data_IF_918897892531
#
_entry.id   IF_918897892531
#
_cell.length_a   1.000
_cell.length_b   1.000
_cell.length_c   1.000
_cell.angle_alpha   90.00
_cell.angle_beta   90.00
_cell.angle_gamma   90.00
#
_symmetry.space_group_name_H-M   'P 1'
#
loop_
_entity.id
_entity.type
_entity.pdbx_description
1 polymer ?
#
# COMPACT_ATOMS: atom_id res chain seq x y z
N UNK A 1 -37.56 -60.35 -8.92
CA UNK A 1 -37.04 -59.58 -7.72
C UNK A 1 -35.56 -59.68 -7.74
N UNK A 2 -35.52 -58.31 -8.16
CA UNK A 2 -33.80 -57.67 -7.91
C UNK A 2 -33.60 -57.37 -6.41
N UNK A 3 -33.01 -57.90 -5.96
CA UNK A 3 -32.17 -57.64 -5.00
C UNK A 3 -31.19 -56.70 -5.32
N UNK A 4 -31.79 -55.51 -4.57
CA UNK A 4 -30.65 -54.25 -4.85
C UNK A 4 -29.67 -54.24 -3.53
N UNK A 5 -28.92 -54.61 -3.73
CA UNK A 5 -27.45 -54.94 -2.73
C UNK A 5 -27.25 -53.53 -1.82
N UNK A 6 -27.50 -53.67 -0.33
CA UNK A 6 -27.53 -53.03 0.68
C UNK A 6 -25.97 -52.04 0.25
N UNK A 7 -24.97 -52.59 0.30
CA UNK A 7 -23.48 -51.88 -0.30
C UNK A 7 -23.22 -50.99 -1.34
N UNK A 8 -24.03 -51.43 -2.29
CA UNK A 8 -23.85 -50.63 -3.36
C UNK A 8 -24.64 -49.32 -2.94
N UNK A 9 -25.56 -49.18 -2.59
CA UNK A 9 -26.36 -47.53 -2.38
C UNK A 9 -24.90 -47.11 -1.21
N UNK A 10 -24.66 -47.45 -0.04
CA UNK A 10 -24.18 -46.92 0.93
C UNK A 10 -22.61 -46.72 -0.51
N UNK A 11 -21.78 -47.40 -0.63
CA UNK A 11 -20.88 -46.73 -1.81
C UNK A 11 -21.31 -45.41 -2.47
N UNK A 12 -22.64 -45.80 -2.93
CA UNK A 12 -23.52 -44.55 -3.48
C UNK A 12 -23.13 -43.45 -3.21
N UNK A 13 -23.73 -43.52 -1.92
CA UNK A 13 -23.72 -42.25 -0.97
C UNK A 13 -22.74 -41.53 -0.51
N UNK A 14 -21.51 -42.35 0.16
CA UNK A 14 -20.48 -41.85 -0.05
C UNK A 14 -19.60 -41.45 -0.90
N UNK A 15 -19.78 -41.97 -2.37
CA UNK A 15 -19.08 -41.54 -3.28
C UNK A 15 -19.66 -39.35 -3.51
N UNK A 16 -21.24 -39.89 -3.45
CA UNK A 16 -21.60 -38.63 -3.60
C UNK A 16 -21.54 -37.57 -2.25
N UNK A 17 -20.96 -37.62 -0.71
CA UNK A 17 -20.68 -37.38 0.35
C UNK A 17 -19.14 -36.43 -0.15
N UNK A 18 -18.34 -37.51 -0.75
CA UNK A 18 -16.51 -36.76 -1.83
C UNK A 18 -16.98 -35.99 -2.74
N UNK A 19 -17.66 -36.00 -3.17
CA UNK A 19 -17.81 -35.13 -4.11
C UNK A 19 -18.52 -33.84 -3.66
N UNK A 20 -19.16 -33.74 -2.82
CA UNK A 20 -19.71 -32.99 -2.23
C UNK A 20 -18.56 -32.04 -1.05
N UNK A 21 -17.94 -32.91 -0.56
CA UNK A 21 -16.80 -32.14 0.03
C UNK A 21 -15.87 -31.48 -0.89
N UNK A 22 -15.37 -32.27 -1.78
CA UNK A 22 -14.85 -31.89 -2.77
C UNK A 22 -15.18 -30.53 -3.58
N UNK A 23 -16.24 -30.52 -4.03
CA UNK A 23 -16.68 -29.03 -4.18
C UNK A 23 -16.80 -27.96 -3.04
N UNK A 24 -17.28 -28.27 -1.82
CA UNK A 24 -17.28 -27.14 -0.88
C UNK A 24 -15.93 -26.94 -0.59
N UNK A 25 -14.32 -27.26 -1.30
CA UNK A 25 -13.32 -26.39 -1.15
C UNK A 25 -13.07 -25.57 -1.99
N UNK A 26 -13.72 -25.65 -3.13
CA UNK A 26 -13.05 -24.53 -4.13
C UNK A 26 -13.86 -23.54 -4.55
N UNK A 27 -15.00 -22.66 -2.95
CA UNK A 27 -15.14 -21.28 -3.03
C UNK A 27 -14.16 -20.24 -2.15
N UNK A 28 -13.16 -20.53 -1.64
CA UNK A 28 -12.48 -20.11 -1.28
C UNK A 28 -11.64 -19.39 -2.05
N UNK A 29 -12.12 -18.75 -3.28
CA UNK A 29 -10.88 -17.83 -3.69
C UNK A 29 -11.09 -16.48 -3.20
N UNK A 30 -10.54 -15.90 -2.87
CA UNK A 30 -9.69 -14.75 -2.25
C UNK A 30 -9.60 -14.03 -3.51
N UNK A 31 -10.57 -13.15 -3.88
CA UNK A 31 -10.29 -11.92 -5.10
C UNK A 31 -9.26 -11.41 -4.51
N UNK A 32 -8.04 -11.52 -5.63
CA UNK A 32 -6.80 -10.75 -4.93
C UNK A 32 -7.81 -9.13 -5.12
N UNK A 33 -7.68 -8.40 -4.14
CA UNK A 33 -7.85 -6.89 -4.36
C UNK A 33 -6.97 -6.48 -5.25
N UNK A 34 -7.36 -5.96 -6.79
CA UNK A 34 -7.16 -5.44 -7.55
C UNK A 34 -6.39 -3.80 -7.44
N UNK A 35 -5.73 -3.68 -6.07
CA UNK A 35 -5.42 -2.12 -5.51
C UNK A 35 -3.90 -1.76 -6.26
N UNK A 36 -4.08 -0.93 -6.89
CA UNK A 36 -2.64 -0.47 -7.29
C UNK A 36 -1.90 0.39 -6.84
N UNK A 37 -0.58 -0.06 -6.72
CA UNK A 37 0.66 0.24 -5.85
C UNK A 37 0.40 1.76 -6.42
N UNK A 38 1.01 3.11 -5.45
CA UNK A 38 1.37 3.87 -5.97
C UNK A 38 2.84 4.12 -6.28
N UNK A 39 3.03 4.95 -7.76
CA UNK A 39 4.19 4.88 -8.52
C UNK A 39 4.57 5.63 -8.97
N UNK A 40 5.86 6.45 -9.22
CA UNK A 40 6.24 7.15 -9.63
C UNK A 40 7.33 7.28 -10.42
N UNK A 41 7.70 7.32 -11.83
CA UNK A 41 9.38 7.31 -12.83
C UNK A 41 8.60 6.19 -13.67
N UNK A 42 9.26 5.75 -14.40
CA UNK A 42 9.53 5.07 -15.87
C UNK A 42 9.08 3.67 -15.34
N UNK A 43 8.41 2.81 -15.78
CA UNK A 43 7.93 1.02 -15.26
C UNK A 43 9.42 0.58 -15.86
N UNK A 44 10.06 1.04 -17.00
CA UNK A 44 10.93 0.36 -17.66
C UNK A 44 12.64 0.80 -16.85
N UNK A 45 12.57 1.52 -15.93
CA UNK A 45 13.33 1.79 -14.96
C UNK A 45 14.28 0.85 -14.62
N UNK A 46 15.50 0.68 -14.56
CA UNK A 46 16.77 -0.12 -14.11
C UNK A 46 16.28 -0.76 -12.40
N UNK A 47 16.46 0.60 -11.76
CA UNK A 47 16.64 0.96 -10.53
C UNK A 47 14.91 0.89 -10.06
N UNK A 48 14.77 0.52 -8.98
CA UNK A 48 13.58 0.54 -7.92
C UNK A 48 13.60 0.55 -6.86
N UNK A 49 12.75 1.64 -6.07
CA UNK A 49 12.82 2.12 -4.59
C UNK A 49 11.70 2.09 -3.97
N UNK A 50 11.86 1.05 -3.37
CA UNK A 50 10.52 0.86 -2.00
C UNK A 50 10.35 2.22 -1.17
N UNK A 51 9.50 2.44 -0.71
CA UNK A 51 9.64 3.50 0.53
C UNK A 51 8.77 3.25 1.49
N UNK A 52 8.92 2.67 2.38
CA UNK A 52 7.80 2.09 2.94
C UNK A 52 7.91 3.52 4.27
N UNK A 53 6.26 4.17 4.41
CA UNK A 53 6.30 5.07 5.13
C UNK A 53 5.17 5.36 5.64
N UNK A 54 4.71 6.50 6.68
CA UNK A 54 3.48 6.71 7.00
C UNK A 54 3.08 8.09 7.08
N UNK A 55 1.56 8.44 6.41
CA UNK A 55 0.82 9.24 6.64
C UNK A 55 0.99 10.61 8.05
N UNK A 56 1.22 9.83 9.47
CA UNK A 56 1.64 10.33 10.34
C UNK A 56 3.10 10.63 10.74
N UNK A 57 3.70 9.99 9.95
CA UNK A 57 5.45 10.24 10.32
C UNK A 57 6.11 11.79 10.13
N UNK A 58 6.14 12.49 10.72
CA UNK A 58 7.28 13.55 10.52
C UNK A 58 8.12 13.77 9.86
N UNK A 59 9.00 12.41 9.93
CA UNK A 59 10.58 12.49 9.25
C UNK A 59 10.14 11.53 7.47
N UNK A 60 8.71 11.29 7.55
CA UNK A 60 8.34 11.40 5.66
C UNK A 60 7.96 12.07 5.01
N UNK A 61 6.92 13.11 6.22
CA UNK A 61 7.06 14.38 5.78
C UNK A 61 8.50 15.41 4.99
N UNK A 62 9.32 15.62 5.97
CA UNK A 62 10.69 15.76 5.74
C UNK A 62 10.76 14.85 4.81
N UNK A 63 11.34 14.20 4.04
CA UNK A 63 11.26 13.38 3.47
C UNK A 63 10.97 13.78 2.02
N UNK A 64 9.37 13.94 2.09
CA UNK A 64 9.15 14.58 0.64
C UNK A 64 8.99 15.99 0.41
N UNK A 65 9.32 16.99 1.47
CA UNK A 65 9.44 17.78 1.57
C UNK A 65 11.18 18.41 1.05
N UNK A 66 12.15 17.74 1.53
CA UNK A 66 13.56 17.74 1.45
C UNK A 66 14.05 16.93 0.51
N UNK A 67 14.07 15.85 0.50
CA UNK A 67 14.35 14.94 -0.27
C UNK A 67 13.90 14.22 -1.65
N UNK A 68 12.80 13.86 -1.53
CA UNK A 68 11.92 13.93 -2.77
C UNK A 68 12.14 14.17 -3.89
N UNK A 69 11.80 15.55 -3.76
CA UNK A 69 12.00 16.66 -5.17
C UNK A 69 13.14 16.92 -5.87
N UNK A 70 14.44 16.10 -5.21
CA UNK A 70 15.74 16.08 -5.75
C UNK A 70 16.14 15.21 -6.17
N UNK A 71 15.40 13.99 -5.89
CA UNK A 71 15.42 12.83 -6.58
C UNK A 71 14.31 12.51 -7.65
N UNK A 72 13.62 13.44 -7.75
CA UNK A 72 12.15 13.27 -8.83
C UNK A 72 13.54 14.30 -10.03
N UNK A 73 13.82 15.39 -9.50
CA UNK A 73 14.60 16.53 -10.73
C UNK A 73 15.39 15.37 -11.28
N UNK A 74 16.35 15.00 -10.74
CA UNK A 74 18.06 14.29 -10.74
C UNK A 74 17.75 12.64 -11.38
N UNK A 75 16.93 12.02 -10.89
CA UNK A 75 16.77 10.80 -11.48
C UNK A 75 15.57 10.02 -11.80
N UNK A 76 14.06 10.53 -11.56
CA UNK A 76 12.67 10.25 -11.97
C UNK A 76 12.53 10.56 -13.00
N UNK A 77 12.94 11.86 -12.95
CA UNK A 77 12.14 12.50 -14.73
C UNK A 77 13.38 12.16 -15.32
N UNK A 78 14.41 11.69 -15.70
CA UNK A 78 15.12 11.34 -16.05
C UNK A 78 14.76 9.97 -16.79
N UNK A 79 13.86 9.28 -15.77
CA UNK A 79 13.34 7.75 -16.81
C UNK A 79 14.80 6.54 -15.77
N UNK A 80 15.72 7.25 -15.14
CA UNK A 80 16.37 6.89 -14.56
C UNK A 80 16.16 5.65 -13.18
N UNK A 81 15.19 5.60 -12.05
CA UNK A 81 14.71 5.04 -11.13
C UNK A 81 12.99 5.55 -11.46
N UNK A 82 12.70 4.19 -10.29
CA UNK A 82 11.16 3.95 -10.47
C UNK A 82 10.85 3.85 -8.79
N UNK A 83 10.11 4.93 -7.81
CA UNK A 83 9.45 4.67 -6.62
C UNK A 83 7.93 4.40 -6.99
N UNK A 84 8.00 3.37 -5.89
CA UNK A 84 7.20 2.45 -5.49
C UNK A 84 6.61 2.99 -3.79
N UNK A 85 5.65 3.70 -3.78
CA UNK A 85 5.37 4.24 -2.23
C UNK A 85 4.29 3.51 -1.56
N UNK A 86 5.13 3.17 -0.53
CA UNK A 86 4.56 1.70 0.37
C UNK A 86 3.89 1.90 1.56
N UNK A 87 2.68 2.15 1.87
CA UNK A 87 1.81 2.45 3.16
C UNK A 87 2.51 1.63 4.09
N UNK A 88 3.15 2.07 5.32
CA UNK A 88 2.96 1.34 6.20
C UNK A 88 2.83 2.03 7.78
N UNK A 89 1.10 2.08 7.83
CA UNK A 89 0.57 3.42 8.88
C UNK A 89 1.11 2.68 10.26
N UNK A 90 1.19 4.10 11.21
CA UNK A 90 2.13 3.72 12.57
C UNK A 90 0.41 3.46 13.66
N UNK A 91 -0.43 4.28 12.81
CA UNK A 91 -1.57 4.55 13.44
C UNK A 91 -2.94 4.22 12.70
N UNK A 92 -4.16 4.64 13.41
CA UNK A 92 -5.45 4.66 13.09
C UNK A 92 -5.20 5.90 12.04
N UNK A 93 -4.90 7.12 12.30
CA UNK A 93 -5.28 8.19 11.47
C UNK A 93 -4.37 8.02 10.00
N UNK A 94 -2.99 7.76 10.54
CA UNK A 94 -2.40 7.26 9.33
C UNK A 94 -2.92 6.54 8.07
N UNK A 95 -3.80 5.22 8.82
CA UNK A 95 -4.26 4.07 7.51
C UNK A 95 -5.70 4.60 7.11
N UNK A 96 -6.59 5.57 7.66
CA UNK A 96 -7.46 6.15 7.26
C UNK A 96 -6.72 7.40 5.90
N UNK A 97 -5.56 7.93 6.24
CA UNK A 97 -4.84 9.08 5.04
C UNK A 97 -4.56 8.18 3.96
N UNK A 98 -3.80 6.68 4.52
CA UNK A 98 -3.33 6.04 3.16
C UNK A 98 -4.63 5.66 2.31
N UNK A 99 -5.98 5.20 3.39
CA UNK A 99 -6.94 5.15 2.36
C UNK A 99 -7.28 5.88 1.63
N UNK A 100 -7.45 7.33 1.87
CA UNK A 100 -7.42 8.19 0.68
C UNK A 100 -6.24 8.47 -0.41
N UNK A 101 -5.30 8.39 0.18
CA UNK A 101 -3.93 8.31 -0.72
C UNK A 101 -4.18 6.96 -1.83
N UNK A 102 -4.83 5.86 -1.89
CA UNK A 102 -5.25 5.04 -3.22
C UNK A 102 -6.68 4.88 -3.21
N UNK A 103 -7.20 5.91 -2.61
CA UNK A 103 -9.21 5.74 -3.24
C UNK A 103 -9.14 5.74 -4.69
N UNK A 104 -8.36 7.13 -5.29
CA UNK A 104 -8.79 7.19 -6.97
C UNK A 104 -8.39 5.72 -7.68
N UNK A 105 -7.45 5.03 -7.48
CA UNK A 105 -6.84 3.52 -7.57
C UNK A 105 -6.00 3.76 -9.18
N UNK A 106 -5.61 4.72 -9.65
CA UNK A 106 -4.92 4.98 -10.90
C UNK A 106 -3.59 4.86 -10.42
N UNK A 107 -2.86 4.68 -9.59
CA UNK A 107 -1.26 4.27 -8.75
C UNK A 107 -0.94 5.75 -9.10
N UNK A 108 -1.42 7.23 -9.18
CA UNK A 108 -0.55 8.45 -9.09
C UNK A 108 -0.46 8.76 -7.70
N UNK A 109 0.43 9.32 -7.68
CA UNK A 109 1.41 9.88 -6.37
C UNK A 109 0.80 11.08 -5.58
N UNK A 110 -0.42 11.92 -6.68
CA UNK A 110 -0.27 13.22 -6.21
C UNK A 110 -1.52 13.62 -4.97
N UNK A 111 -2.02 12.69 -4.49
CA UNK A 111 -3.12 12.66 -3.11
C UNK A 111 -2.16 12.36 -2.47
N UNK A 112 -1.18 11.69 -2.08
CA UNK A 112 -0.20 11.10 -1.66
C UNK A 112 0.58 12.41 -0.93
N UNK A 113 1.32 13.08 -2.12
CA UNK A 113 2.37 14.09 -2.04
C UNK A 113 1.40 15.40 -1.86
N UNK A 114 0.22 15.49 -1.76
CA UNK A 114 -0.91 16.89 -1.43
C UNK A 114 -1.16 16.82 0.24
N UNK A 115 -0.90 15.14 0.75
CA UNK A 115 -1.41 14.73 1.98
C UNK A 115 0.18 15.30 3.12
N UNK A 116 1.21 14.59 2.28
CA UNK A 116 2.69 14.94 3.34
C UNK A 116 2.83 16.78 3.52
N UNK A 117 2.83 17.31 1.87
CA UNK A 117 3.09 18.75 1.91
C UNK A 117 1.97 19.57 2.83
N UNK A 118 0.82 19.00 3.39
CA UNK A 118 -0.51 19.15 4.01
C UNK A 118 -0.50 18.83 5.82
N UNK A 119 0.91 17.54 5.65
CA UNK A 119 0.75 17.20 7.45
C UNK A 119 0.39 18.08 8.36
N UNK A 120 1.11 18.88 8.51
CA UNK A 120 0.69 19.67 9.56
C UNK A 120 -0.47 20.95 9.91
N UNK A 121 -1.51 20.34 8.41
CA UNK A 121 -3.25 21.09 8.33
C UNK A 121 -3.71 19.95 8.63
N UNK A 122 -3.74 18.92 8.61
CA UNK A 122 -4.74 17.75 8.53
C UNK A 122 -4.34 16.69 10.06
N UNK A 123 -3.29 16.49 10.40
CA UNK A 123 -2.84 16.23 11.77
C UNK A 123 -3.13 16.67 12.79
N UNK A 124 -4.27 18.48 13.20
CA UNK A 124 -4.23 19.00 13.88
C UNK A 124 -5.57 18.06 14.84
N UNK A 125 -5.70 17.81 16.35
CA UNK A 125 -6.47 17.14 16.94
C UNK A 125 -6.31 16.28 17.49
N UNK A 126 -7.10 16.61 19.05
CA UNK A 126 -5.95 15.34 20.01
C UNK A 126 -7.10 13.43 19.75
N UNK A 127 -7.97 13.60 18.58
CA UNK A 127 -8.61 12.50 18.64
C UNK A 127 -8.79 12.19 17.49
N UNK A 128 -8.84 10.93 16.86
CA UNK A 128 -8.75 10.64 15.19
C UNK A 128 -9.89 11.31 14.24
N UNK A 129 -11.34 11.31 15.42
CA UNK A 129 -12.26 11.98 13.84
C UNK A 129 -11.85 13.69 14.28
N UNK A 130 -10.96 14.22 14.60
CA UNK A 130 -11.05 15.26 14.84
C UNK A 130 -9.85 15.58 13.65
N UNK A 131 -8.56 14.54 13.59
CA UNK A 131 -8.10 14.27 12.25
C UNK A 131 -8.32 14.11 10.86
N UNK A 132 -9.81 13.03 11.15
CA UNK A 132 -10.07 12.78 10.44
C UNK A 132 -11.26 14.23 9.96
N UNK A 133 -11.73 14.77 10.39
CA UNK A 133 -12.18 15.83 9.55
C UNK A 133 -11.79 17.11 8.88
N UNK A 134 -10.55 17.28 9.63
CA UNK A 134 -9.57 18.33 9.12
C UNK A 134 -8.81 17.15 7.63
N UNK A 135 -8.75 16.30 7.92
CA UNK A 135 -8.04 15.22 6.17
C UNK A 135 -9.42 15.75 5.59
N UNK A 136 -10.52 15.55 6.02
CA UNK A 136 -11.65 15.85 4.88
C UNK A 136 -12.29 17.20 4.36
N UNK A 137 -11.64 18.34 5.42
CA UNK A 137 -11.60 19.62 4.92
C UNK A 137 -10.89 19.96 4.34
N UNK A 138 -9.51 19.12 4.13
CA UNK A 138 -8.20 19.54 3.24
C UNK A 138 -8.56 19.56 1.17
N UNK A 139 -9.17 17.73 1.86
CA UNK A 139 -9.44 16.76 0.77
C UNK A 139 -10.83 17.72 -0.31
N UNK A 140 -11.63 18.02 0.82
CA UNK A 140 -12.89 18.48 -0.24
C UNK A 140 -12.28 19.96 -1.11
N UNK A 141 -11.50 20.73 -0.63
CA UNK A 141 -11.11 21.56 -1.46
C UNK A 141 -10.07 21.73 -2.39
N UNK A 142 -10.46 20.29 -2.74
CA UNK A 142 -9.10 20.12 -3.93
C UNK A 142 -10.01 18.76 -4.74
N UNK A 143 -9.63 19.07 -6.06
CA UNK A 143 -10.80 18.47 -7.43
C UNK A 143 -10.01 17.06 -7.27
N UNK A 144 -9.74 16.08 -6.10
CA UNK A 144 -9.13 15.38 -6.48
C UNK A 144 -10.35 14.19 -7.49
N UNK A 145 -11.78 13.88 -7.30
CA UNK A 145 -12.98 13.35 -8.20
C UNK A 145 -12.78 12.00 -7.41
N UNK A 146 -12.54 11.87 -6.17
CA UNK A 146 -12.52 11.06 -4.75
C UNK A 146 -13.99 11.45 -3.76
N UNK A 147 -15.14 10.46 -3.38
CA UNK A 147 -15.71 10.29 -2.50
C UNK A 147 -15.22 10.18 -0.91
N UNK A 148 -14.85 11.26 0.18
CA UNK A 148 -14.03 10.87 1.04
C UNK A 148 -14.76 10.00 1.95
N UNK A 149 -16.29 9.23 1.68
CA UNK A 149 -16.66 9.03 2.82
C UNK A 149 -16.68 7.51 2.51
N UNK A 150 -16.64 7.14 1.01
CA UNK A 150 -15.91 5.90 0.28
C UNK A 150 -15.00 5.31 0.55
N UNK A 151 -14.29 6.44 0.23
CA UNK A 151 -13.11 6.12 0.43
C UNK A 151 -12.13 5.44 2.08
N UNK A 152 -12.47 6.36 2.92
CA UNK A 152 -12.67 6.04 4.58
C UNK A 152 -13.24 4.52 4.66
N UNK A 153 -14.43 4.59 4.34
CA UNK A 153 -14.60 3.14 4.79
C UNK A 153 -14.59 1.82 3.70
N UNK A 154 -13.69 1.55 2.47
CA UNK A 154 -13.65 0.89 2.09
C UNK A 154 -12.46 0.01 2.67
N UNK A 155 -13.35 -1.21 2.40
CA UNK A 155 -12.44 -2.78 3.44
C UNK A 155 -11.20 -3.10 2.58
N UNK A 156 -11.16 -2.99 0.97
CA UNK A 156 -10.57 -3.62 0.15
C UNK A 156 -9.24 -3.13 0.20
N UNK A 157 -9.12 -1.89 0.34
CA UNK A 157 -8.13 -0.61 0.12
C UNK A 157 -7.06 -0.62 1.73
N UNK A 158 -8.40 -0.88 2.52
CA UNK A 158 -7.77 -1.37 4.34
C UNK A 158 -6.80 -2.72 4.32
N UNK A 159 -7.52 -3.56 3.89
CA UNK A 159 -6.94 -5.15 3.74
C UNK A 159 -5.53 -4.89 2.94
N UNK A 160 -5.47 -4.23 1.89
CA UNK A 160 -4.89 -4.25 0.72
C UNK A 160 -3.20 -3.75 1.75
N UNK A 161 -3.92 -2.26 1.84
CA UNK A 161 -2.71 -1.50 3.08
C UNK A 161 -2.28 -2.11 4.44
N UNK A 162 -3.13 -3.31 5.03
CA UNK A 162 -2.25 -3.97 6.10
C UNK A 162 -1.63 -5.10 5.54
N UNK A 163 -2.18 -5.49 4.39
CA UNK A 163 -1.50 -7.23 4.00
C UNK A 163 0.61 -6.71 3.74
N UNK A 164 0.19 -5.76 2.70
CA UNK A 164 1.34 -4.39 2.61
C UNK A 164 2.23 -4.37 3.81
N UNK A 165 1.80 -3.57 4.91
CA UNK A 165 2.43 -3.76 6.21
C UNK A 165 2.62 -4.76 6.95
N UNK A 166 2.33 -6.25 6.52
CA UNK A 166 2.77 -7.39 7.06
C UNK A 166 3.89 -8.09 6.37
N UNK A 167 3.29 -7.82 4.62
CA UNK A 167 4.63 -8.49 4.06
C UNK A 167 5.69 -7.94 4.26
N UNK A 168 5.68 -6.38 4.24
CA UNK A 168 7.11 -5.62 4.50
C UNK A 168 7.95 -5.86 5.88
N UNK A 169 7.04 -6.30 7.01
CA UNK A 169 8.11 -6.76 8.26
C UNK A 169 8.75 -8.16 7.71
N UNK A 170 7.66 -8.67 7.11
CA UNK A 170 8.29 -10.45 6.92
C UNK A 170 9.11 -10.50 6.15
N UNK A 171 9.76 -8.95 4.91
CA UNK A 171 9.99 -9.52 3.79
C UNK A 171 11.43 -8.59 3.91
N UNK A 172 11.86 -7.47 4.76
CA UNK A 172 12.43 -6.80 4.78
C UNK A 172 12.82 -6.11 6.39
N UNK A 173 11.60 -6.47 7.21
CA UNK A 173 11.85 -6.45 8.77
C UNK A 173 11.76 -4.92 9.07
N UNK A 174 10.91 -4.36 8.40
CA UNK A 174 10.25 -3.10 8.43
C UNK A 174 9.83 -2.43 9.72
N UNK A 175 10.72 -1.68 10.72
CA UNK A 175 10.27 -1.51 11.87
C UNK A 175 10.28 0.17 12.51
N UNK A 176 10.58 0.92 11.58
CA UNK A 176 10.58 2.15 11.22
C UNK A 176 10.28 2.85 9.74
N UNK A 177 9.64 4.75 10.19
CA UNK A 177 9.33 4.96 8.49
C UNK A 177 10.38 6.18 8.41
N UNK A 178 10.45 6.80 7.55
CA UNK A 178 10.68 6.35 6.18
C UNK A 178 11.57 4.96 6.46
N UNK A 179 11.57 3.62 5.75
CA UNK A 179 12.75 2.99 5.48
C UNK A 179 12.09 2.46 3.93
N UNK A 180 13.53 2.57 3.11
CA UNK A 180 13.84 2.67 2.14
C UNK A 180 14.54 1.03 1.77
N UNK A 181 14.08 0.77 0.38
CA UNK A 181 14.48 -0.76 -0.33
C UNK A 181 15.10 -0.10 -1.77
N UNK A 182 16.11 -0.64 -1.90
CA UNK A 182 16.83 -0.11 -3.50
C UNK A 182 17.16 -1.39 -4.01
N UNK A 183 16.68 -1.92 -4.97
CA UNK A 183 16.83 -3.28 -5.91
C UNK A 183 16.96 -4.36 -4.30
N UNK A 184 15.80 -4.22 -4.22
CA UNK A 184 15.71 -5.19 -2.67
C UNK A 184 16.85 -5.42 -1.61
N UNK A 185 17.66 -4.33 -1.57
CA UNK A 185 18.25 -4.10 -0.48
C UNK A 185 17.90 -3.24 0.43
N UNK A 186 17.70 -3.48 1.50
CA UNK A 186 17.83 -2.37 3.04
C UNK A 186 18.37 -1.41 2.82
N UNK A 187 18.59 0.11 2.67
CA UNK A 187 19.12 0.94 2.70
C UNK A 187 19.81 1.29 4.44
N UNK A 188 20.83 1.50 4.66
CA UNK A 188 21.39 1.37 6.28
C UNK A 188 22.02 2.52 6.32
N UNK A 189 22.20 3.21 5.25
CA UNK A 189 22.65 5.24 5.74
C UNK A 189 21.96 6.04 6.42
N UNK A 190 22.29 7.30 6.50
CA UNK A 190 21.15 8.01 6.97
C UNK A 190 20.43 8.51 6.06
N UNK A 191 19.32 8.63 5.74
CA UNK A 191 18.69 9.07 4.78
C UNK A 191 18.79 11.19 4.55
N UNK A 192 19.53 10.79 3.57
CA UNK A 192 20.19 12.17 2.60
C UNK A 192 19.87 12.22 1.71
N UNK A 193 19.69 13.06 0.46
CA UNK A 193 20.05 13.28 -0.93
C UNK A 193 21.14 12.60 -1.18
N UNK A 194 22.47 13.18 -0.71
CA UNK A 194 23.40 13.04 -0.89
C UNK A 194 24.17 11.34 -0.69
N UNK A 195 23.02 10.87 0.56
CA UNK A 195 23.71 9.80 0.73
C UNK A 195 22.82 8.23 -0.35
N UNK A 196 21.58 8.91 -0.70
CA UNK A 196 20.80 8.36 -1.74
C UNK A 196 21.27 8.53 -3.12
N UNK A 197 21.72 9.47 -3.07
CA UNK A 197 22.18 10.09 -4.51
C UNK A 197 23.63 9.02 -4.80
N UNK A 198 24.33 8.97 -3.54
CA UNK A 198 26.00 8.12 -3.97
C UNK A 198 25.14 6.65 -4.40
N UNK A 199 24.13 5.90 -3.48
CA UNK A 199 23.36 4.71 -4.27
C UNK A 199 23.15 4.44 -5.07
N UNK A 200 22.57 5.22 -5.54
CA UNK A 200 21.78 5.31 -7.17
C UNK A 200 22.97 5.02 -8.41
N UNK A 201 24.07 6.22 -8.14
CA UNK A 201 25.10 6.56 -8.98
C UNK A 201 25.71 5.05 -8.78
N UNK A 202 25.90 3.88 -8.04
CA UNK A 202 26.41 2.99 -8.02
C UNK A 202 25.48 2.05 -8.70
N UNK A 203 24.52 2.02 -9.38
CA UNK A 203 23.81 1.53 -9.82
C UNK A 203 23.46 1.59 -11.06
N UNK A 204 23.54 2.83 -11.63
CA UNK A 204 23.80 3.51 -13.01
C UNK A 204 24.88 2.85 -13.90
#
# INVERSE_FOLDING_TARGET
>A
MICCNSNQKLLLVIKILIIYFFISTKIFSTEKNNIKGIIEGDSNAKIEILIYESLTCPHCATFHKEIYPNLKKDFIDKGLIKIEFKSFPLDIAALNASKIAHCKNDGNPDILHFLYNNQNVWMIGDTVDEINENLKKIISKQNFEIDFSECINDKNIEDYILEERIESVKKFEINSTPTLIINNKKFSKPLTYKNIKKAIEKLI
#
